data_IF_699949964983
#
_entry.id   IF_699949964983
#
_cell.length_a   1.000
_cell.length_b   1.000
_cell.length_c   1.000
_cell.angle_alpha   90.00
_cell.angle_beta   90.00
_cell.angle_gamma   90.00
#
_symmetry.space_group_name_H-M   'P 1'
#
loop_
_entity.id
_entity.type
_entity.pdbx_description
1 polymer ?
#
# COMPACT_ATOMS: atom_id res chain seq x y z
N UNK A 1 -20.13 -9.25 30.31
CA UNK A 1 -18.82 -8.80 29.89
C UNK A 1 -19.19 -7.36 29.33
N UNK A 2 -20.42 -6.65 29.68
CA UNK A 2 -20.27 -5.52 28.84
C UNK A 2 -18.35 -4.20 28.52
N UNK A 3 -18.17 -4.04 27.74
CA UNK A 3 -16.76 -3.28 28.44
C UNK A 3 -15.36 -3.99 27.83
N UNK A 4 -15.48 -5.73 27.35
CA UNK A 4 -14.13 -6.39 27.37
C UNK A 4 -13.54 -6.08 26.14
N UNK A 5 -13.06 -5.11 25.47
CA UNK A 5 -13.08 -4.90 24.34
C UNK A 5 -11.68 -6.52 23.51
N UNK A 6 -12.17 -6.68 22.46
CA UNK A 6 -11.78 -7.82 21.53
C UNK A 6 -11.78 -7.43 20.17
N UNK A 7 -10.85 -7.76 19.43
CA UNK A 7 -10.04 -7.74 17.93
C UNK A 7 -9.86 -8.86 17.74
N UNK A 8 -10.13 -9.22 16.34
CA UNK A 8 -9.51 -10.74 15.60
C UNK A 8 -9.08 -10.15 14.07
N UNK A 9 -7.60 -10.05 14.34
CA UNK A 9 -7.28 -9.99 12.72
C UNK A 9 -7.29 -10.95 11.87
N UNK A 10 -7.87 -10.86 10.57
CA UNK A 10 -7.60 -11.80 9.40
C UNK A 10 -6.78 -11.23 8.85
N UNK A 11 -5.69 -12.25 8.25
CA UNK A 11 -4.67 -11.85 7.24
C UNK A 11 -4.08 -13.07 6.19
N UNK A 12 -5.00 -12.87 4.65
CA UNK A 12 -4.37 -13.70 3.98
C UNK A 12 -2.51 -14.04 3.53
N UNK A 13 -2.40 -15.54 3.85
CA UNK A 13 -1.09 -16.17 3.61
C UNK A 13 -0.69 -15.88 2.00
N UNK A 14 0.62 -15.02 1.99
CA UNK A 14 1.17 -14.48 1.02
C UNK A 14 0.37 -14.18 -0.26
N UNK A 15 -0.44 -13.31 0.27
CA UNK A 15 -1.71 -12.51 -0.51
C UNK A 15 -1.58 -12.70 -2.29
N UNK A 16 -0.45 -12.04 -3.07
CA UNK A 16 -0.88 -12.01 -4.21
C UNK A 16 0.18 -13.43 -5.00
N UNK A 17 0.95 -14.16 -4.90
CA UNK A 17 0.89 -15.59 -4.69
C UNK A 17 -0.08 -15.99 -4.74
N UNK A 18 -1.12 -16.18 -3.35
CA UNK A 18 -1.80 -16.92 -3.28
C UNK A 18 -3.34 -16.68 -4.08
N UNK A 19 -2.97 -15.43 -4.38
CA UNK A 19 -4.33 -15.02 -5.66
C UNK A 19 -4.08 -15.44 -7.05
N UNK A 20 -2.61 -15.64 -7.10
CA UNK A 20 -2.14 -16.09 -8.51
C UNK A 20 -2.54 -18.26 -8.21
N UNK A 21 -2.21 -18.63 -7.30
CA UNK A 21 -2.30 -19.57 -7.13
C UNK A 21 -3.89 -20.30 -7.11
N UNK A 22 -4.62 -19.30 -6.71
CA UNK A 22 -6.21 -19.88 -6.92
C UNK A 22 -6.96 -19.72 -8.03
N UNK A 23 -6.04 -19.17 -9.11
CA UNK A 23 -6.25 -19.35 -10.50
C UNK A 23 -5.62 -20.65 -11.47
N UNK A 24 -4.29 -21.18 -10.93
CA UNK A 24 -2.76 -21.66 -11.34
C UNK A 24 -2.75 -22.45 -10.38
N UNK A 25 -3.59 -24.06 -10.20
CA UNK A 25 -3.06 -24.79 -9.49
C UNK A 25 -1.84 -25.43 -9.70
N UNK A 26 -1.11 -25.13 -11.22
CA UNK A 26 0.27 -25.61 -11.55
C UNK A 26 0.93 -25.05 -10.58
N UNK A 27 0.59 -23.62 -10.39
CA UNK A 27 2.14 -23.38 -9.24
C UNK A 27 1.95 -23.51 -7.58
N UNK A 28 1.10 -24.56 -6.87
CA UNK A 28 1.17 -25.00 -6.16
C UNK A 28 2.41 -25.89 -5.90
N UNK A 29 3.22 -25.70 -4.54
CA UNK A 29 4.02 -26.00 -4.08
C UNK A 29 5.62 -25.85 -4.86
N UNK A 30 5.45 -24.54 -5.71
CA UNK A 30 6.41 -24.41 -6.68
C UNK A 30 7.38 -22.72 -6.48
N UNK A 31 7.84 -22.65 -5.92
CA UNK A 31 8.80 -21.49 -5.68
C UNK A 31 8.27 -19.93 -6.51
N UNK A 32 7.38 -19.26 -6.09
CA UNK A 32 6.64 -18.24 -6.82
C UNK A 32 7.32 -17.12 -6.29
N UNK A 33 7.31 -16.22 -6.67
CA UNK A 33 7.19 -14.55 -6.61
C UNK A 33 6.39 -13.51 -7.64
N UNK A 34 5.87 -12.30 -6.74
CA UNK A 34 5.41 -11.66 -7.32
C UNK A 34 6.32 -10.14 -7.69
N UNK A 35 5.94 -9.63 -8.50
CA UNK A 35 7.11 -8.75 -8.80
C UNK A 35 6.08 -7.59 -9.16
N UNK A 36 6.66 -6.32 -8.88
CA UNK A 36 5.79 -4.98 -8.73
C UNK A 36 5.51 -4.45 -9.99
N UNK A 37 5.09 -3.35 -9.66
CA UNK A 37 4.89 -2.64 -11.25
C UNK A 37 5.73 -2.68 -11.86
N UNK A 38 6.08 -2.83 -13.22
CA UNK A 38 7.25 -2.78 -14.04
C UNK A 38 8.35 -3.49 -13.61
N UNK A 39 8.23 -4.86 -13.16
CA UNK A 39 9.13 -5.65 -12.44
C UNK A 39 10.16 -5.72 -11.81
N UNK A 40 9.97 -4.41 -10.69
CA UNK A 40 10.83 -3.69 -10.21
C UNK A 40 11.90 -3.82 -9.20
N UNK A 41 11.04 -4.79 -8.00
CA UNK A 41 11.47 -5.59 -7.14
C UNK A 41 10.46 -6.67 -6.52
N UNK A 42 10.47 -7.51 -6.07
CA UNK A 42 9.80 -8.45 -5.32
C UNK A 42 8.77 -8.08 -4.68
N UNK A 43 7.51 -8.16 -4.65
CA UNK A 43 6.86 -7.93 -3.92
C UNK A 43 5.57 -8.53 -2.97
N UNK A 44 5.33 -9.88 -3.24
CA UNK A 44 5.33 -11.38 -2.85
C UNK A 44 6.51 -12.20 -3.02
N UNK A 45 5.78 -13.25 -2.23
CA UNK A 45 7.39 -14.32 -2.03
C UNK A 45 6.14 -15.59 -2.07
N UNK A 46 5.96 -17.16 -2.02
CA UNK A 46 5.97 -18.05 -1.72
C UNK A 46 7.05 -18.19 -0.56
N UNK A 47 6.08 -20.00 0.29
CA UNK A 47 7.21 -20.41 1.43
C UNK A 47 8.11 -20.72 0.79
N UNK A 48 8.05 -21.51 -0.66
CA UNK A 48 9.34 -22.57 -1.37
C UNK A 48 10.02 -21.21 -1.51
N UNK A 49 9.76 -19.99 -2.02
CA UNK A 49 10.57 -18.93 -2.63
C UNK A 49 11.30 -18.28 -1.51
N UNK A 50 10.65 -18.33 0.05
CA UNK A 50 11.49 -17.34 0.95
C UNK A 50 12.43 -18.73 1.91
N UNK A 51 12.43 -20.12 1.36
CA UNK A 51 13.45 -21.09 2.02
C UNK A 51 14.25 -20.98 0.65
N UNK A 52 14.30 -20.43 -0.38
CA UNK A 52 15.48 -19.83 -1.33
C UNK A 52 16.12 -18.91 -0.69
N UNK A 53 15.66 -18.24 0.22
CA UNK A 53 16.32 -16.98 0.63
C UNK A 53 15.88 -15.35 -0.37
N UNK A 54 15.02 -15.85 -0.61
CA UNK A 54 14.76 -14.04 -1.43
C UNK A 54 14.24 -13.82 -0.32
N UNK A 55 14.59 -12.25 -0.44
CA UNK A 55 13.78 -11.13 0.27
C UNK A 55 13.00 -10.41 -0.35
N UNK A 56 11.98 -9.59 0.21
CA UNK A 56 11.08 -8.73 0.41
C UNK A 56 11.96 -7.67 -0.47
N UNK A 57 11.29 -7.09 -1.36
CA UNK A 57 12.08 -5.47 -2.37
C UNK A 57 13.24 -6.23 -2.68
N UNK A 58 14.01 -7.36 -2.92
CA UNK A 58 14.53 -7.45 -3.85
C UNK A 58 14.54 -7.11 -5.61
N UNK A 59 15.45 -6.48 -6.25
CA UNK A 59 15.47 -6.45 -7.54
C UNK A 59 15.20 -7.44 -8.48
N UNK A 60 14.11 -7.57 -9.04
CA UNK A 60 14.00 -8.51 -10.08
C UNK A 60 14.77 -9.57 -10.96
N UNK A 61 15.57 -8.39 -11.33
CA UNK A 61 16.37 -9.01 -12.28
C UNK A 61 17.62 -9.46 -11.53
N UNK A 62 18.00 -9.20 -10.59
CA UNK A 62 19.25 -10.19 -9.60
C UNK A 62 18.65 -11.77 -9.24
N UNK A 63 17.63 -11.35 -8.50
CA UNK A 63 16.54 -12.26 -7.97
C UNK A 63 16.77 -13.60 -9.59
N UNK A 64 16.23 -13.26 -10.61
CA UNK A 64 16.02 -13.38 -11.89
C UNK A 64 17.54 -14.37 -12.33
N UNK A 65 18.86 -13.88 -12.02
CA UNK A 65 19.82 -14.23 -12.62
C UNK A 65 20.46 -14.80 -11.26
N UNK A 66 19.96 -15.24 -10.12
CA UNK A 66 20.88 -15.47 -8.93
C UNK A 66 20.19 -16.91 -9.00
N UNK A 67 18.65 -16.97 -9.72
CA UNK A 67 18.05 -18.19 -8.75
C UNK A 67 17.58 -18.99 -10.44
N UNK A 68 18.07 -18.62 -11.79
CA UNK A 68 17.28 -19.31 -12.77
C UNK A 68 17.29 -21.37 -13.07
N UNK A 69 18.06 -21.37 -12.18
CA UNK A 69 18.44 -23.13 -11.83
C UNK A 69 17.46 -23.72 -10.76
N UNK A 70 16.95 -22.71 -9.85
CA UNK A 70 15.62 -23.12 -8.66
C UNK A 70 14.33 -23.80 -9.07
N UNK A 71 14.03 -23.32 -10.33
CA UNK A 71 12.25 -23.62 -11.31
C UNK A 71 12.05 -22.38 -10.41
N UNK A 72 12.53 -21.50 -10.11
CA UNK A 72 11.72 -19.85 -9.75
C UNK A 72 10.86 -19.14 -10.86
N UNK A 73 9.78 -19.42 -10.48
CA UNK A 73 8.69 -18.24 -11.39
C UNK A 73 8.11 -17.10 -10.81
N UNK A 74 8.66 -16.08 -11.75
CA UNK A 74 8.81 -14.97 -11.80
C UNK A 74 6.52 -14.16 -12.35
N UNK A 75 5.85 -14.15 -11.18
CA UNK A 75 4.89 -13.41 -11.95
C UNK A 75 4.88 -11.98 -11.67
N UNK A 76 4.36 -11.03 -12.92
CA UNK A 76 4.17 -9.42 -13.08
C UNK A 76 3.06 -9.36 -12.30
N UNK A 77 2.77 -8.37 -11.68
CA UNK A 77 1.75 -8.09 -10.68
C UNK A 77 0.62 -7.92 -11.36
N UNK A 78 -0.53 -8.45 -11.27
CA UNK A 78 -2.09 -8.21 -11.76
C UNK A 78 -2.77 -7.35 -10.95
N UNK A 79 -3.10 -6.31 -10.55
CA UNK A 79 -3.68 -5.47 -9.86
C UNK A 79 -5.16 -5.92 -9.95
N UNK A 80 -5.57 -5.61 -11.07
CA UNK A 80 -7.08 -5.91 -11.41
C UNK A 80 -7.32 -7.23 -10.63
N UNK A 81 -6.88 -8.55 -10.84
CA UNK A 81 -7.25 -9.65 -10.30
C UNK A 81 -7.09 -9.46 -8.71
N UNK A 82 -5.85 -9.11 -8.07
CA UNK A 82 -5.42 -8.85 -7.08
C UNK A 82 -6.62 -8.21 -6.14
N UNK A 83 -6.94 -6.94 -6.78
CA UNK A 83 -8.04 -6.06 -6.27
C UNK A 83 -9.48 -6.84 -6.40
N UNK A 84 -9.64 -8.05 -7.06
CA UNK A 84 -11.14 -8.44 -6.63
C UNK A 84 -10.73 -9.58 -5.91
N UNK A 85 -9.67 -10.52 -5.65
CA UNK A 85 -9.40 -10.94 -5.16
C UNK A 85 -9.55 -10.30 -3.64
N UNK A 86 -8.83 -9.33 -3.03
CA UNK A 86 -9.21 -8.77 -1.84
C UNK A 86 -10.68 -8.50 -1.68
N UNK A 87 -11.63 -7.88 -2.59
CA UNK A 87 -12.50 -7.79 -2.82
C UNK A 87 -13.66 -8.78 -2.25
N UNK A 88 -13.49 -9.72 -2.70
CA UNK A 88 -13.85 -11.17 -2.25
C UNK A 88 -13.91 -11.56 -1.08
N UNK A 89 -12.14 -11.63 -0.61
CA UNK A 89 -11.64 -11.84 1.01
C UNK A 89 -12.75 -10.93 1.78
N UNK A 90 -12.94 -9.86 1.84
CA UNK A 90 -13.84 -8.59 2.18
C UNK A 90 -14.75 -9.05 2.68
N UNK A 91 -15.87 -9.28 1.67
CA UNK A 91 -17.03 -9.32 1.21
C UNK A 91 -17.46 -11.03 2.30
N UNK A 92 -16.27 -11.85 1.96
CA UNK A 92 -16.92 -13.06 2.26
C UNK A 92 -16.37 -12.79 4.38
N UNK A 93 -15.56 -12.22 4.44
CA UNK A 93 -15.19 -12.19 6.12
C UNK A 93 -16.29 -11.01 6.46
N UNK A 94 -17.27 -10.18 5.61
CA UNK A 94 -18.84 -9.50 6.23
C UNK A 94 -19.71 -10.54 6.35
N UNK A 95 -19.85 -11.32 6.00
CA UNK A 95 -20.34 -12.61 5.91
C UNK A 95 -20.58 -13.31 7.47
N UNK A 96 -19.58 -13.48 8.38
CA UNK A 96 -19.41 -13.89 9.64
C UNK A 96 -19.10 -12.79 10.73
N UNK A 97 -18.66 -11.91 10.15
CA UNK A 97 -18.69 -10.88 11.34
C UNK A 97 -19.90 -9.47 11.25
N UNK A 98 -20.24 -9.48 12.28
CA UNK A 98 -21.59 -8.08 12.23
C UNK A 98 -20.80 -6.68 11.98
N UNK A 99 -19.44 -5.99 12.74
CA UNK A 99 -18.56 -5.53 11.85
C UNK A 99 -17.34 -5.60 11.94
N UNK A 100 -17.28 -5.07 10.50
CA UNK A 100 -15.22 -5.12 10.14
C UNK A 100 -14.78 -3.94 10.07
N UNK A 101 -13.50 -3.82 9.46
CA UNK A 101 -12.20 -3.08 9.41
C UNK A 101 -11.35 -3.49 8.76
N UNK A 102 -11.42 -2.92 7.05
CA UNK A 102 -10.60 -3.41 6.15
C UNK A 102 -9.45 -2.34 6.33
N UNK A 103 -8.50 -2.98 6.20
CA UNK A 103 -7.16 -2.84 6.81
C UNK A 103 -5.66 -2.34 5.72
N UNK A 104 -5.86 -3.64 5.03
CA UNK A 104 -4.81 -3.29 3.73
C UNK A 104 -5.91 -4.35 2.90
N UNK A 105 -5.20 -4.62 1.57
CA UNK A 105 -5.68 -5.45 0.54
C UNK A 105 -6.11 -6.64 1.07
N UNK A 106 -5.44 -7.39 2.26
CA UNK A 106 -5.02 -8.91 2.48
C UNK A 106 -5.51 -8.78 3.82
N UNK A 107 -5.41 -7.67 4.98
CA UNK A 107 -5.46 -8.08 6.55
C UNK A 107 -7.74 -7.43 6.33
N UNK A 108 -8.00 -7.31 7.45
CA UNK A 108 -8.93 -7.39 8.23
C UNK A 108 -9.32 -7.51 9.83
N UNK A 109 -9.66 -6.32 10.13
CA UNK A 109 -9.78 -6.74 11.77
C UNK A 109 -11.74 -6.67 11.90
N UNK A 110 -11.76 -7.67 12.47
CA UNK A 110 -13.35 -7.89 12.92
C UNK A 110 -13.00 -7.29 14.40
N UNK A 111 -14.58 -6.64 14.76
CA UNK A 111 -14.87 -6.33 15.96
C UNK A 111 -15.62 -6.90 16.77
N UNK A 112 -15.10 -7.73 17.69
CA UNK A 112 -15.67 -9.13 18.57
C UNK A 112 -15.87 -8.55 19.80
N UNK A 113 -16.04 -7.80 20.62
CA UNK A 113 -16.21 -7.09 22.35
C UNK A 113 -17.44 -7.83 22.70
N UNK A 114 -16.96 -8.12 23.59
CA UNK A 114 -17.61 -8.85 24.51
C UNK A 114 -17.79 -9.93 24.41
N UNK A 115 -17.38 -10.83 23.72
CA UNK A 115 -17.19 -12.12 23.36
C UNK A 115 -16.45 -12.92 24.47
N UNK A 116 -16.51 -13.68 24.91
CA UNK A 116 -15.73 -15.22 25.35
C UNK A 116 -14.62 -15.66 24.71
N UNK A 117 -13.49 -15.93 25.03
CA UNK A 117 -12.37 -16.72 24.35
C UNK A 117 -12.76 -17.81 23.44
N UNK A 118 -13.73 -18.88 24.29
CA UNK A 118 -14.06 -19.43 22.87
C UNK A 118 -15.33 -19.30 22.00
N UNK A 119 -16.23 -18.15 22.11
CA UNK A 119 -16.49 -17.25 20.94
C UNK A 119 -15.74 -16.55 19.77
N UNK A 120 -14.50 -16.37 20.61
CA UNK A 120 -13.53 -15.18 19.62
C UNK A 120 -13.08 -16.35 18.87
N UNK A 121 -12.75 -17.59 19.58
CA UNK A 121 -11.99 -18.83 18.41
C UNK A 121 -12.54 -19.29 17.68
N UNK A 122 -14.08 -19.30 17.98
CA UNK A 122 -14.96 -20.43 17.33
C UNK A 122 -15.46 -18.76 15.82
N UNK A 123 -15.28 -17.92 16.39
CA UNK A 123 -15.35 -17.31 15.19
C UNK A 123 -13.88 -16.91 14.41
N UNK A 124 -12.81 -17.11 15.00
CA UNK A 124 -11.94 -17.14 13.67
C UNK A 124 -11.69 -17.95 12.73
N UNK A 125 -12.11 -19.47 13.50
CA UNK A 125 -12.18 -20.54 12.75
C UNK A 125 -12.98 -20.48 11.44
N UNK A 126 -14.57 -20.30 12.40
CA UNK A 126 -14.60 -20.12 10.77
C UNK A 126 -15.27 -19.06 9.64
N UNK A 127 -14.38 -17.77 10.49
CA UNK A 127 -13.43 -16.75 9.34
C UNK A 127 -13.03 -17.14 8.31
N UNK A 128 -11.39 -17.88 8.88
CA UNK A 128 -10.50 -18.57 8.06
C UNK A 128 -11.05 -19.87 7.33
N UNK A 129 -12.03 -20.27 7.57
CA UNK A 129 -12.56 -21.77 7.13
C UNK A 129 -13.67 -21.39 5.77
N UNK A 130 -14.49 -20.63 5.78
CA UNK A 130 -15.07 -19.38 4.92
C UNK A 130 -14.44 -19.25 3.95
N UNK A 131 -13.78 -18.11 3.97
CA UNK A 131 -12.54 -17.44 3.40
C UNK A 131 -11.83 -18.33 2.62
N UNK A 132 -10.96 -19.73 3.13
CA UNK A 132 -10.73 -20.74 2.38
C UNK A 132 -11.98 -21.18 1.32
N UNK A 133 -12.82 -21.51 2.16
CA UNK A 133 -13.62 -22.30 0.89
C UNK A 133 -14.26 -21.46 -0.35
N UNK A 134 -15.01 -20.30 0.14
CA UNK A 134 -15.42 -19.22 -0.89
C UNK A 134 -14.28 -18.61 -1.60
N UNK A 135 -12.87 -18.35 -1.39
CA UNK A 135 -12.23 -17.56 -2.01
C UNK A 135 -10.76 -18.68 -2.33
N UNK A 136 -10.67 -19.33 -1.67
CA UNK A 136 -9.40 -20.48 -2.13
C UNK A 136 -8.30 -19.96 -1.22
N UNK A 137 -8.53 -18.30 -0.93
CA UNK A 137 -7.42 -17.96 -0.18
C UNK A 137 -7.62 -18.69 1.35
N UNK A 138 -5.98 -19.06 1.67
CA UNK A 138 -5.92 -19.24 3.17
C UNK A 138 -5.58 -17.96 3.69
N UNK A 139 -6.06 -18.37 5.34
CA UNK A 139 -5.41 -17.08 6.36
C UNK A 139 -5.48 -17.85 7.64
N UNK A 140 -4.17 -17.02 8.51
CA UNK A 140 -3.60 -16.64 9.53
C UNK A 140 -4.82 -15.86 10.38
N UNK A 141 -4.94 -15.73 11.54
CA UNK A 141 -5.52 -15.18 12.65
C UNK A 141 -4.79 -15.27 13.82
N UNK A 142 -5.09 -13.40 14.38
CA UNK A 142 -4.37 -12.85 15.51
C UNK A 142 -5.82 -12.39 16.68
N UNK A 143 -5.81 -12.94 17.97
CA UNK A 143 -7.03 -12.53 18.73
C UNK A 143 -6.25 -11.46 19.60
N UNK A 144 -7.00 -10.47 19.85
CA UNK A 144 -6.20 -9.35 21.07
C UNK A 144 -7.09 -8.06 21.53
N UNK A 145 -7.32 -8.22 22.77
CA UNK A 145 -8.18 -7.29 23.17
C UNK A 145 -7.81 -5.42 22.43
N UNK A 146 -6.99 -5.44 21.61
CA UNK A 146 -6.31 -3.93 21.23
C UNK A 146 -5.78 -4.66 19.96
N UNK A 147 -5.62 -3.81 18.72
CA UNK A 147 -5.84 -3.94 17.19
C UNK A 147 -4.05 -4.10 17.50
N UNK A 148 -3.10 -3.80 17.82
CA UNK A 148 -1.63 -3.92 17.89
C UNK A 148 -1.34 -5.61 18.66
N UNK A 149 -2.22 -6.08 19.87
CA UNK A 149 -2.29 -6.85 20.13
C UNK A 149 -2.70 -8.55 18.93
N UNK A 150 -3.65 -8.33 18.42
CA UNK A 150 -4.21 -8.66 17.31
C UNK A 150 -3.55 -8.85 16.13
N UNK A 151 -2.94 -7.68 15.86
CA UNK A 151 -1.40 -7.71 14.79
C UNK A 151 -0.47 -8.68 15.34
N UNK A 152 0.02 -8.34 16.63
CA UNK A 152 1.00 -9.61 17.43
C UNK A 152 0.93 -10.92 17.02
N UNK A 153 -0.57 -10.73 17.56
CA UNK A 153 -1.20 -12.30 17.82
C UNK A 153 -0.98 -13.15 16.01
N UNK A 154 -1.49 -12.20 15.29
CA UNK A 154 -0.95 -13.01 13.76
C UNK A 154 0.27 -13.53 13.52
N UNK A 155 1.43 -12.53 14.07
CA UNK A 155 2.59 -12.99 14.27
C UNK A 155 3.52 -13.85 14.83
N UNK A 156 2.49 -14.02 15.41
CA UNK A 156 3.02 -14.99 16.88
C UNK A 156 2.32 -16.27 16.42
N UNK A 157 1.16 -16.65 15.32
CA UNK A 157 0.84 -17.72 15.11
C UNK A 157 1.04 -18.03 13.88
N UNK A 158 2.10 -17.47 13.25
CA UNK A 158 2.73 -17.55 11.90
C UNK A 158 4.41 -17.91 12.02
N UNK A 159 5.04 -17.17 13.05
CA UNK A 159 6.35 -17.25 13.12
C UNK A 159 6.73 -17.95 14.49
N UNK A 160 6.15 -17.55 15.65
CA UNK A 160 6.78 -18.39 16.69
C UNK A 160 5.95 -19.95 17.38
N UNK A 161 4.73 -19.82 17.25
CA UNK A 161 3.85 -20.98 17.35
C UNK A 161 3.35 -22.26 16.22
N UNK A 162 3.68 -21.25 15.00
CA UNK A 162 3.35 -21.78 13.71
C UNK A 162 1.85 -22.62 13.48
N UNK A 163 1.28 -22.38 14.69
CA UNK A 163 -0.41 -23.03 14.44
C UNK A 163 -1.35 -22.18 13.57
N UNK A 164 -1.32 -20.96 13.08
CA UNK A 164 -1.87 -20.25 12.10
C UNK A 164 -2.84 -19.70 12.76
N UNK A 165 -3.65 -19.65 14.29
CA UNK A 165 -4.33 -18.80 15.20
C UNK A 165 -3.55 -18.65 16.49
N UNK A 166 -3.11 -17.64 17.32
CA UNK A 166 -2.93 -17.19 18.58
C UNK A 166 -4.02 -16.45 19.03
N UNK A 167 -3.95 -16.48 20.21
CA UNK A 167 -5.67 -15.68 21.09
C UNK A 167 -4.51 -15.04 22.25
N UNK A 168 -4.02 -13.52 22.42
CA UNK A 168 -3.35 -12.90 23.46
C UNK A 168 -4.53 -12.07 24.44
N UNK A 169 -5.50 -12.34 24.63
CA UNK A 169 -6.85 -11.92 25.31
C UNK A 169 -5.65 -12.12 27.02
N UNK A 170 -5.19 -13.04 26.89
CA UNK A 170 -4.60 -13.74 28.64
C UNK A 170 -3.53 -12.62 28.53
N UNK A 171 -3.64 -12.26 29.68
CA UNK A 171 -2.48 -11.23 29.80
C UNK A 171 -0.61 -12.15 30.09
N UNK A 172 -0.73 -13.89 30.66
CA UNK A 172 0.06 -14.54 30.83
C UNK A 172 0.50 -14.73 29.40
N UNK A 173 -0.26 -15.01 27.94
CA UNK A 173 -0.07 -15.28 26.90
C UNK A 173 0.41 -14.69 26.67
N UNK A 174 0.36 -13.11 26.51
CA UNK A 174 0.49 -11.62 26.14
C UNK A 174 1.54 -11.72 26.26
N UNK A 175 2.30 -11.69 27.85
CA UNK A 175 3.75 -11.32 28.26
C UNK A 175 5.18 -12.99 28.06
N UNK A 176 4.37 -13.34 27.72
CA UNK A 176 5.15 -14.57 26.79
C UNK A 176 5.51 -14.58 25.79
N UNK A 177 3.89 -14.00 24.60
CA UNK A 177 4.15 -13.63 23.38
C UNK A 177 5.35 -12.17 22.95
N UNK A 178 5.03 -11.00 24.00
CA UNK A 178 5.97 -9.94 24.19
C UNK A 178 7.72 -10.05 24.61
N UNK A 179 7.55 -11.14 25.31
CA UNK A 179 9.52 -11.23 25.59
C UNK A 179 9.91 -12.55 24.59
N UNK A 180 9.40 -12.98 23.71
CA UNK A 180 9.71 -13.77 22.59
C UNK A 180 9.94 -13.15 21.10
N UNK A 181 9.49 -11.95 21.15
CA UNK A 181 9.47 -11.35 20.00
C UNK A 181 9.86 -10.24 20.23
N UNK A 182 10.91 -9.65 19.04
CA UNK A 182 12.27 -8.46 18.72
C UNK A 182 11.01 -7.68 18.30
N UNK A 183 11.81 -6.64 18.90
CA UNK A 183 11.02 -4.84 18.95
C UNK A 183 10.92 -4.31 17.28
N UNK A 184 11.49 -4.57 16.43
CA UNK A 184 11.10 -4.24 15.38
C UNK A 184 10.01 -5.00 14.48
N UNK A 185 9.20 -5.97 15.15
CA UNK A 185 8.49 -6.97 14.56
C UNK A 185 6.83 -6.28 15.40
N UNK A 186 7.03 -5.07 15.83
CA UNK A 186 5.87 -4.62 16.72
C UNK A 186 5.58 -3.77 15.61
N UNK A 187 3.78 -3.94 15.23
CA UNK A 187 3.04 -2.98 14.40
C UNK A 187 3.21 -1.26 14.66
N UNK A 188 4.06 -0.54 13.86
CA UNK A 188 4.17 0.83 14.36
C UNK A 188 6.18 0.79 14.33
N UNK A 189 6.41 -0.02 14.46
CA UNK A 189 8.01 0.01 14.97
C UNK A 189 8.77 -0.14 13.61
N UNK A 190 9.17 1.11 13.40
CA UNK A 190 10.36 0.45 11.53
C UNK A 190 11.92 0.16 12.06
N UNK A 191 12.57 0.36 11.31
CA UNK A 191 13.81 -0.27 11.53
C UNK A 191 14.49 1.16 12.06
N UNK A 192 13.92 2.27 11.52
CA UNK A 192 15.23 3.51 12.32
C UNK A 192 14.53 3.38 14.19
N UNK A 193 13.32 3.25 14.34
CA UNK A 193 12.91 3.38 15.50
C UNK A 193 13.73 2.30 16.25
N UNK A 194 13.70 0.66 15.70
CA UNK A 194 14.08 -0.29 16.45
C UNK A 194 15.70 -0.12 16.56
N UNK A 195 16.50 0.68 15.65
CA UNK A 195 17.76 1.45 15.58
C UNK A 195 18.15 2.30 17.29
N UNK A 196 17.01 3.13 17.48
CA UNK A 196 17.06 3.98 18.55
C UNK A 196 16.66 3.15 19.63
N UNK A 197 15.34 2.12 20.07
CA UNK A 197 15.41 1.31 21.10
C UNK A 197 16.48 0.95 21.34
N UNK A 198 17.10 0.07 20.60
CA UNK A 198 18.54 -0.50 20.61
C UNK A 198 19.43 0.16 21.59
N UNK A 199 19.66 1.77 21.18
CA UNK A 199 20.48 2.81 21.69
C UNK A 199 20.35 2.48 23.18
N UNK A 200 18.71 2.10 23.67
CA UNK A 200 18.10 2.13 24.99
C UNK A 200 18.09 0.37 25.67
N UNK A 201 19.10 0.15 25.22
CA UNK A 201 19.23 -1.42 25.80
C UNK A 201 18.03 -1.96 25.30
N UNK A 202 16.78 -1.85 24.24
CA UNK A 202 14.98 -1.98 24.18
C UNK A 202 15.44 -3.34 22.97
N UNK A 203 15.48 -4.11 23.32
CA UNK A 203 15.62 -5.66 21.91
C UNK A 203 14.40 -5.78 22.22
N UNK A 204 13.21 -6.07 22.80
CA UNK A 204 12.12 -7.45 23.02
C UNK A 204 11.34 -6.15 22.94
N UNK A 205 10.04 -6.74 22.50
CA UNK A 205 8.96 -6.17 22.87
C UNK A 205 8.37 -6.11 23.95
N UNK A 206 8.37 -7.15 25.03
CA UNK A 206 8.48 -6.74 26.52
C UNK A 206 8.78 -5.89 27.14
N UNK A 207 10.28 -5.74 26.68
CA UNK A 207 11.44 -4.38 27.11
C UNK A 207 10.58 -3.01 26.40
N UNK A 208 10.49 -2.99 25.30
CA UNK A 208 9.72 -2.27 25.14
C UNK A 208 8.33 -1.23 25.58
N UNK A 209 7.21 -2.23 26.20
CA UNK A 209 5.77 -2.45 26.67
C UNK A 209 6.36 -1.96 27.90
N UNK A 210 7.64 -2.52 28.88
CA UNK A 210 7.92 -2.19 30.55
C UNK A 210 8.80 -1.07 30.29
N UNK A 211 9.10 0.34 29.26
CA UNK A 211 9.59 1.65 29.45
C UNK A 211 8.81 2.17 29.73
N UNK A 212 9.28 3.22 31.10
CA UNK A 212 8.61 4.35 31.59
C UNK A 212 7.92 4.95 30.45
N UNK A 213 6.81 5.86 31.09
CA UNK A 213 5.80 6.51 30.32
C UNK A 213 6.88 8.22 29.53
N UNK A 214 7.40 8.46 30.56
CA UNK A 214 8.35 9.78 30.71
C UNK A 214 9.33 9.79 29.50
N UNK A 215 9.61 8.23 29.72
CA UNK A 215 10.84 8.35 28.47
C UNK A 215 10.38 8.04 27.20
N UNK A 216 8.78 7.46 26.72
CA UNK A 216 8.29 7.48 25.50
C UNK A 216 8.01 8.62 24.98
N UNK A 217 7.46 9.71 26.15
CA UNK A 217 6.98 11.21 25.31
C UNK A 217 7.75 11.83 25.13
N UNK A 218 9.04 11.82 25.88
CA UNK A 218 10.39 12.72 25.65
C UNK A 218 11.17 12.44 24.31
N UNK A 219 11.25 11.10 23.68
CA UNK A 219 11.91 10.21 23.11
C UNK A 219 10.89 10.13 21.59
N UNK A 220 9.83 10.14 21.59
CA UNK A 220 9.31 9.52 20.55
C UNK A 220 8.08 10.31 20.55
N UNK A 221 7.57 10.11 19.00
CA UNK A 221 5.78 10.55 18.81
C UNK A 221 4.89 9.84 19.82
N UNK A 222 3.69 10.86 19.76
CA UNK A 222 2.65 9.89 20.42
C UNK A 222 2.01 8.79 19.95
N UNK A 223 2.15 8.62 18.33
CA UNK A 223 2.17 7.53 17.56
C UNK A 223 2.97 6.10 18.64
N UNK A 224 4.19 6.28 19.02
CA UNK A 224 5.04 5.21 19.68
C UNK A 224 4.55 4.98 21.35
N UNK A 225 3.86 6.21 21.82
CA UNK A 225 3.15 6.18 23.14
C UNK A 225 1.65 5.23 22.84
N UNK A 226 1.09 5.61 22.11
CA UNK A 226 -0.13 4.67 21.55
C UNK A 226 0.11 3.05 21.43
N UNK A 227 1.32 2.80 20.39
CA UNK A 227 1.65 1.18 20.38
C UNK A 227 1.86 1.06 22.22
N UNK A 228 2.67 1.56 22.54
CA UNK A 228 3.13 1.01 23.95
C UNK A 228 2.09 0.71 25.23
N UNK A 229 0.83 1.39 25.22
CA UNK A 229 -0.11 1.74 25.36
C UNK A 229 -0.97 0.17 25.00
N UNK A 230 -1.09 -0.03 23.16
CA UNK A 230 -1.61 -1.05 23.31
C UNK A 230 -1.21 -2.50 23.91
N UNK A 231 0.10 -2.60 23.61
CA UNK A 231 1.18 -3.59 24.04
C UNK A 231 0.48 -4.06 25.33
N UNK A 232 0.13 -3.20 26.41
CA UNK A 232 -0.09 -3.29 27.83
C UNK A 232 -1.44 -3.55 27.71
N UNK A 233 -2.25 -3.88 26.90
CA UNK A 233 -4.01 -3.77 27.18
C UNK A 233 -4.69 -2.80 26.73
N UNK A 234 -4.29 -1.40 26.50
CA UNK A 234 -5.04 0.00 26.46
C UNK A 234 -5.19 -0.03 25.37
N UNK A 235 -6.70 0.34 25.09
CA UNK A 235 -7.04 0.62 23.30
C UNK A 235 -6.81 1.66 23.07
N UNK A 236 -5.93 2.14 22.23
CA UNK A 236 -5.00 3.71 22.31
C UNK A 236 -4.83 3.94 20.42
N UNK A 237 -5.30 2.85 19.67
CA UNK A 237 -5.25 3.29 18.26
C UNK A 237 -6.50 3.35 17.95
N UNK A 238 -7.07 3.83 17.25
CA UNK A 238 -8.12 4.44 16.38
C UNK A 238 -7.82 3.54 15.00
N UNK A 239 -8.78 2.39 14.50
CA UNK A 239 -8.94 1.69 13.48
C UNK A 239 -9.62 2.44 12.36
N UNK A 240 -10.31 3.71 12.86
CA UNK A 240 -11.31 4.55 11.69
C UNK A 240 -10.49 5.87 11.43
N UNK A 241 -9.71 5.69 11.74
CA UNK A 241 -8.44 7.19 11.30
C UNK A 241 -8.15 7.48 10.28
N UNK A 242 -8.42 7.23 9.05
CA UNK A 242 -8.19 8.01 7.63
C UNK A 242 -9.78 7.44 6.69
N UNK A 243 -10.91 7.61 7.12
CA UNK A 243 -11.66 8.04 6.42
C UNK A 243 -12.17 9.14 6.18
N UNK A 244 -11.42 9.81 6.30
CA UNK A 244 -10.81 11.89 6.02
C UNK A 244 -10.46 11.81 4.36
N UNK A 245 -10.59 12.89 3.56
CA UNK A 245 -10.46 13.32 2.53
C UNK A 245 -8.61 13.07 2.35
N UNK A 246 -8.22 12.54 1.49
CA UNK A 246 -6.57 12.83 1.52
C UNK A 246 -6.19 13.59 1.50
N UNK A 247 -5.05 14.29 2.33
CA UNK A 247 -4.90 15.35 2.58
C UNK A 247 -3.92 15.50 1.19
N UNK A 248 -2.72 14.75 1.14
CA UNK A 248 -2.09 14.50 -0.18
C UNK A 248 -2.32 13.04 -1.29
N UNK A 249 -2.09 14.15 -2.77
CA UNK A 249 -2.36 12.91 -3.28
C UNK A 249 -0.72 13.15 -4.26
N UNK A 250 -0.11 11.58 -4.25
CA UNK A 250 0.93 11.63 -4.88
C UNK A 250 1.16 10.81 -6.42
N UNK A 251 1.62 10.63 -7.25
CA UNK A 251 1.61 10.06 -8.58
C UNK A 251 2.90 10.11 -8.88
N UNK A 252 3.33 9.02 -8.56
CA UNK A 252 4.59 8.61 -9.76
C UNK A 252 5.00 7.14 -9.80
N UNK A 253 6.08 7.14 -10.23
CA UNK A 253 6.91 5.78 -11.08
C UNK A 253 8.11 5.51 -11.05
N UNK A 254 8.89 4.37 -10.89
CA UNK A 254 10.38 4.78 -11.31
C UNK A 254 9.94 3.72 -12.74
N UNK A 255 10.70 4.19 -13.49
CA UNK A 255 10.90 3.78 -15.09
C UNK A 255 11.64 3.01 -15.54
N UNK A 256 11.10 1.45 -16.26
CA UNK A 256 11.70 0.25 -16.29
C UNK A 256 13.15 0.87 -17.29
N UNK A 257 12.75 2.21 -18.46
CA UNK A 257 14.24 2.37 -18.70
C UNK A 257 14.00 3.86 -18.18
N UNK A 258 15.48 4.67 -18.54
CA UNK A 258 16.34 5.59 -18.26
C UNK A 258 15.89 6.86 -18.75
N UNK A 259 15.41 7.66 -18.10
CA UNK A 259 15.12 9.20 -18.68
C UNK A 259 15.98 9.87 -19.60
N UNK A 260 16.25 10.43 -20.18
CA UNK A 260 17.52 11.17 -20.49
C UNK A 260 17.36 12.48 -20.92
N UNK A 261 16.04 12.58 -21.92
CA UNK A 261 15.54 13.51 -22.32
C UNK A 261 14.26 14.38 -21.79
N UNK A 262 14.44 16.04 -21.88
CA UNK A 262 13.70 16.63 -21.26
C UNK A 262 12.21 16.59 -21.86
N UNK A 263 12.38 15.90 -22.99
CA UNK A 263 10.56 15.42 -23.42
C UNK A 263 9.91 14.71 -22.74
N UNK A 264 10.50 13.71 -22.76
CA UNK A 264 10.62 12.40 -22.15
C UNK A 264 9.92 12.81 -20.26
N UNK A 265 10.97 13.44 -20.21
CA UNK A 265 10.65 13.76 -18.61
C UNK A 265 9.63 14.79 -17.81
N UNK A 266 9.15 15.61 -19.24
CA UNK A 266 8.55 16.75 -19.05
C UNK A 266 6.76 15.78 -19.37
N UNK A 267 6.92 14.73 -20.66
CA UNK A 267 5.65 13.96 -20.69
C UNK A 267 5.55 12.94 -19.58
N UNK A 268 6.35 12.74 -18.98
CA UNK A 268 5.64 11.65 -17.63
C UNK A 268 5.40 12.68 -16.40
N UNK A 269 5.94 13.39 -16.48
CA UNK A 269 5.50 14.59 -14.86
C UNK A 269 4.03 15.18 -15.78
N UNK A 270 3.82 15.53 -16.69
CA UNK A 270 2.13 15.63 -17.15
C UNK A 270 0.76 15.15 -17.20
N UNK A 271 1.65 13.34 -17.53
CA UNK A 271 0.77 12.77 -17.04
C UNK A 271 0.25 11.93 -15.80
N UNK A 272 1.54 12.12 -14.93
CA UNK A 272 1.12 12.14 -13.80
C UNK A 272 0.41 13.27 -13.24
N UNK A 273 0.75 14.17 -13.47
CA UNK A 273 -0.51 15.46 -12.96
C UNK A 273 -1.58 15.77 -13.42
N UNK A 274 -1.81 15.03 -14.59
CA UNK A 274 -3.31 14.67 -14.63
C UNK A 274 -3.92 13.41 -14.52
N UNK A 275 -3.36 12.85 -14.23
CA UNK A 275 -3.56 11.66 -13.25
C UNK A 275 -4.29 11.82 -11.53
N UNK A 276 -3.39 12.79 -11.31
CA UNK A 276 -3.46 13.39 -9.89
C UNK A 276 -4.27 14.44 -9.38
N UNK A 277 -4.98 14.95 -10.72
CA UNK A 277 -5.83 16.74 -10.76
C UNK A 277 -7.55 15.40 -10.87
N UNK A 278 -7.36 14.37 -11.90
CA UNK A 278 -8.29 13.23 -11.72
C UNK A 278 -8.91 12.73 -10.27
N UNK A 279 -7.76 12.22 -9.56
CA UNK A 279 -7.95 12.05 -8.39
C UNK A 279 -8.48 13.25 -7.31
N UNK A 280 -7.79 14.19 -6.99
CA UNK A 280 -8.06 15.24 -6.71
C UNK A 280 -9.72 15.63 -6.64
N UNK A 281 -10.22 15.56 -8.18
CA UNK A 281 -11.29 15.63 -8.16
C UNK A 281 -12.42 14.84 -7.78
N UNK A 282 -12.05 13.57 -7.96
CA UNK A 282 -12.99 12.42 -7.56
C UNK A 282 -13.20 12.20 -6.30
N UNK A 283 -12.14 13.10 -5.52
CA UNK A 283 -12.46 13.49 -4.34
C UNK A 283 -13.17 14.78 -3.48
N UNK A 284 -13.60 15.67 -4.52
CA UNK A 284 -14.41 16.80 -4.52
C UNK A 284 -13.28 17.97 -4.13
N UNK A 285 -12.11 17.68 -4.34
CA UNK A 285 -11.13 18.60 -3.53
C UNK A 285 -10.34 19.57 -4.61
N UNK A 286 -9.93 20.80 -4.27
CA UNK A 286 -8.88 21.60 -4.87
C UNK A 286 -7.93 21.50 -4.23
N UNK A 287 -6.23 22.08 -4.79
CA UNK A 287 -5.14 21.76 -4.16
C UNK A 287 -4.23 23.04 -4.33
N UNK A 288 -3.76 23.72 -3.28
CA UNK A 288 -2.83 24.74 -3.50
C UNK A 288 -1.72 24.83 -4.04
N UNK A 289 -0.85 23.58 -3.99
CA UNK A 289 0.64 23.41 -4.33
C UNK A 289 0.56 22.28 -5.36
N UNK A 290 1.90 22.21 -5.74
CA UNK A 290 1.87 21.27 -6.87
C UNK A 290 3.79 21.05 -6.73
N UNK A 291 3.99 19.83 -5.85
CA UNK A 291 5.31 19.51 -5.85
C UNK A 291 5.78 18.18 -6.74
N UNK A 292 7.19 18.76 -7.55
CA UNK A 292 7.15 17.45 -8.71
C UNK A 292 8.68 17.52 -8.48
N UNK A 293 8.86 16.34 -8.58
CA UNK A 293 10.44 15.45 -8.30
C UNK A 293 10.86 14.40 -9.77
N UNK A 294 11.72 14.57 -9.70
CA UNK A 294 12.89 13.82 -10.22
C UNK A 294 14.47 12.98 -9.82
N UNK A 295 14.73 12.08 -9.80
CA UNK A 295 16.20 11.39 -9.19
C UNK A 295 16.08 10.18 -10.07
N UNK A 296 17.80 10.18 -9.93
CA UNK A 296 18.25 8.99 -10.13
C UNK A 296 18.38 7.98 -9.53
N UNK A 297 18.68 6.45 -9.93
CA UNK A 297 18.79 5.56 -8.55
C UNK A 297 19.68 5.15 -7.59
N UNK A 298 18.96 5.27 -6.34
CA UNK A 298 20.64 4.65 -5.67
C UNK A 298 21.24 3.93 -5.52
N UNK A 299 21.37 2.78 -6.61
CA UNK A 299 21.57 1.53 -6.92
C UNK A 299 22.67 1.77 -8.30
N UNK A 300 22.45 3.01 -8.71
CA UNK A 300 23.22 3.35 -10.15
C UNK A 300 24.88 3.99 -9.54
N UNK A 301 25.93 3.20 -9.83
CA UNK A 301 26.79 3.57 -8.96
C UNK A 301 27.91 4.19 -9.94
N UNK A 302 27.56 4.06 -11.51
CA UNK A 302 28.12 4.90 -12.88
C UNK A 302 28.19 6.40 -12.45
N UNK A 303 27.04 6.94 -11.90
CA UNK A 303 26.78 8.28 -11.97
C UNK A 303 26.39 9.23 -10.98
N UNK A 304 27.09 10.10 -10.42
CA UNK A 304 26.39 11.26 -9.43
C UNK A 304 25.02 10.85 -8.81
N UNK A 305 25.08 10.41 -8.08
CA UNK A 305 23.42 10.88 -7.17
C UNK A 305 22.94 12.15 -7.63
N UNK A 306 21.86 12.24 -8.09
CA UNK A 306 20.53 13.72 -8.44
C UNK A 306 19.40 13.41 -8.26
N UNK A 307 19.17 14.23 -7.51
CA UNK A 307 17.46 14.71 -7.10
C UNK A 307 17.21 16.33 -7.00
N UNK A 308 16.49 16.08 -7.86
CA UNK A 308 15.31 17.99 -7.47
C UNK A 308 14.42 17.92 -7.24
N UNK A 309 13.67 18.80 -6.88
CA UNK A 309 12.58 18.90 -6.36
C UNK A 309 11.86 20.66 -6.69
N UNK A 310 10.63 20.70 -7.48
CA UNK A 310 10.40 22.03 -7.11
C UNK A 310 8.84 22.01 -6.51
N UNK A 311 8.89 22.76 -6.09
CA UNK A 311 7.41 23.32 -5.26
C UNK A 311 6.65 24.48 -6.16
N UNK A 312 5.56 24.66 -6.85
CA UNK A 312 4.65 25.65 -7.09
C UNK A 312 3.92 25.76 -6.64
N UNK A 313 3.66 26.92 -5.68
CA UNK A 313 1.90 27.32 -5.56
C UNK A 313 1.34 28.17 -6.15
N UNK A 314 -0.02 27.51 -5.97
CA UNK A 314 -0.84 28.35 -6.97
C UNK A 314 -1.50 29.72 -6.30
N UNK A 315 -1.98 30.87 -6.75
CA UNK A 315 -2.27 31.77 -6.05
C UNK A 315 -4.13 31.38 -5.97
N UNK A 316 -4.87 30.49 -6.57
CA UNK A 316 -6.07 30.12 -6.18
C UNK A 316 -5.82 28.65 -6.35
N UNK A 317 -6.89 27.57 -5.08
CA UNK A 317 -6.05 26.35 -5.04
C UNK A 317 -6.75 26.11 -6.73
N UNK A 318 -6.25 25.35 -7.26
CA UNK A 318 -6.38 24.40 -8.63
C UNK A 318 -7.00 22.91 -8.28
N UNK A 319 -8.09 22.86 -9.65
CA UNK A 319 -8.42 21.25 -9.90
C UNK A 319 -8.61 21.12 -11.25
N UNK A 320 -8.19 22.04 -12.06
CA UNK A 320 -7.93 21.77 -13.43
C UNK A 320 -6.70 21.07 -13.96
N UNK A 321 -7.05 20.20 -14.61
CA UNK A 321 -5.39 19.04 -14.83
C UNK A 321 -4.30 20.32 -16.09
N UNK A 322 -4.95 21.02 -16.70
CA UNK A 322 -4.41 21.86 -17.30
C UNK A 322 -3.48 22.65 -17.08
N UNK A 323 -3.77 23.02 -15.39
CA UNK A 323 -2.96 23.74 -14.33
C UNK A 323 -1.54 23.48 -14.36
N UNK A 324 -2.41 22.07 -13.61
CA UNK A 324 -1.22 20.96 -12.99
C UNK A 324 -0.21 20.70 -14.32
N UNK A 325 -0.57 20.64 -15.49
CA UNK A 325 0.21 19.77 -16.37
C UNK A 325 1.09 20.63 -16.82
N UNK A 326 0.49 22.16 -16.96
CA UNK A 326 1.29 23.39 -17.49
C UNK A 326 2.47 23.77 -15.93
N UNK A 327 2.24 23.91 -15.12
CA UNK A 327 2.84 23.78 -13.74
C UNK A 327 4.56 22.76 -13.87
N UNK A 328 3.70 21.50 -14.00
CA UNK A 328 4.74 19.91 -14.05
C UNK A 328 5.58 20.56 -15.02
N UNK A 329 5.24 21.11 -16.48
CA UNK A 329 5.94 21.19 -17.29
C UNK A 329 7.30 21.75 -17.40
N UNK A 330 6.72 23.29 -16.92
CA UNK A 330 7.73 24.38 -16.06
C UNK A 330 8.59 24.11 -15.25
N UNK A 331 8.32 23.11 -13.98
CA UNK A 331 9.11 21.98 -13.17
C UNK A 331 10.37 21.39 -13.90
N UNK A 332 9.27 20.74 -14.77
CA UNK A 332 10.31 19.66 -15.94
C UNK A 332 11.68 20.50 -16.79
N UNK A 333 11.38 21.32 -16.71
CA UNK A 333 12.48 22.40 -17.33
C UNK A 333 13.69 22.87 -16.67
N UNK A 334 13.67 23.17 -14.75
CA UNK A 334 14.16 23.18 -13.86
C UNK A 334 14.69 22.13 -13.49
N UNK A 335 13.60 21.02 -13.34
CA UNK A 335 14.14 19.57 -12.78
C UNK A 335 15.67 18.89 -13.95
N UNK A 336 15.34 18.91 -14.97
CA UNK A 336 16.05 18.20 -16.23
C UNK A 336 17.87 18.93 -16.08
N UNK A 337 18.64 18.07 -16.43
CA UNK A 337 20.14 18.79 -16.26
C UNK A 337 20.54 17.46 -17.41
N UNK A 338 20.97 17.92 -18.73
CA UNK A 338 21.74 17.01 -19.47
C UNK A 338 22.67 15.59 -18.91
N UNK A 339 22.54 14.72 -19.52
CA UNK A 339 23.56 13.88 -18.51
C UNK A 339 22.75 13.39 -17.67
N UNK A 340 21.86 13.47 -17.46
CA UNK A 340 20.96 12.61 -16.23
C UNK A 340 20.40 11.77 -16.31
N UNK A 341 20.76 10.25 -16.20
CA UNK A 341 19.60 9.18 -16.04
C UNK A 341 18.77 9.23 -15.05
N UNK A 342 17.57 9.39 -15.35
CA UNK A 342 15.98 9.81 -14.23
C UNK A 342 16.10 8.46 -14.37
N UNK A 343 15.52 7.67 -12.61
CA UNK A 343 15.29 6.28 -12.34
C UNK A 343 13.44 6.55 -12.31
N UNK A 344 13.27 7.78 -11.06
CA UNK A 344 12.29 8.18 -10.62
C UNK A 344 11.53 9.31 -10.75
N UNK A 345 10.56 9.62 -10.86
CA UNK A 345 9.21 11.10 -11.14
C UNK A 345 8.68 11.28 -10.83
N UNK A 346 7.70 12.30 -10.19
CA UNK A 346 6.54 12.32 -9.56
C UNK A 346 5.87 13.51 -9.43
N UNK A 347 4.80 13.50 -9.28
CA UNK A 347 3.95 14.66 -8.40
C UNK A 347 3.53 14.43 -7.43
N UNK A 348 3.24 15.69 -6.66
CA UNK A 348 2.45 15.64 -5.18
C UNK A 348 1.98 16.59 -5.20
N UNK A 349 -0.10 16.22 -4.89
CA UNK A 349 -0.34 17.83 -4.86
C UNK A 349 -0.69 18.20 -3.51
N UNK A 350 -0.78 18.89 -2.72
CA UNK A 350 -0.56 19.51 -1.53
C UNK A 350 -1.32 20.64 -1.07
N UNK A 351 -1.60 21.13 0.02
CA UNK A 351 -2.51 21.88 0.57
C UNK A 351 -4.13 21.23 -0.10
N UNK A 352 -4.57 20.23 -0.19
CA UNK A 352 -5.91 19.19 -0.50
C UNK A 352 -6.54 19.91 0.65
N UNK A 353 -8.10 20.94 -0.18
CA UNK A 353 -9.17 21.58 0.55
C UNK A 353 -10.10 20.92 -0.14
N UNK A 354 -11.72 21.22 0.35
CA UNK A 354 -13.00 20.89 -0.24
C UNK A 354 -12.77 22.00 -0.90
N UNK A 355 -13.30 21.60 -2.47
CA UNK A 355 -13.76 22.87 -3.81
C UNK A 355 -14.76 23.65 -3.37
N UNK A 356 -15.60 22.79 -2.76
CA UNK A 356 -16.60 24.23 -2.01
C UNK A 356 -16.20 25.31 -0.89
N UNK A 357 -15.13 24.49 -0.61
CA UNK A 357 -14.68 26.22 0.68
C UNK A 357 -14.47 27.49 -0.30
N UNK A 358 -15.22 28.14 0.50
CA UNK A 358 -14.99 29.60 0.09
C UNK A 358 -13.63 30.33 -0.56
N UNK A 359 -13.35 30.70 -1.58
CA UNK A 359 -11.78 31.26 -1.82
C UNK A 359 -12.34 32.38 -2.25
N UNK A 360 -11.03 33.60 -1.85
CA UNK A 360 -11.29 34.95 -1.85
C UNK A 360 -10.84 34.78 -3.40
N UNK A 361 -12.01 35.38 -4.63
CA UNK A 361 -12.06 35.43 -5.90
C UNK A 361 -10.54 36.36 -6.06
N UNK A 362 -9.70 36.12 -7.33
CA UNK A 362 -8.74 37.56 -8.19
C UNK A 362 -9.97 38.14 -8.38
N UNK A 363 -9.20 39.70 -8.14
CA UNK A 363 -9.85 41.01 -8.50
C UNK A 363 -10.63 40.67 -10.62
N UNK A 364 -9.06 40.33 -11.10
CA UNK A 364 -9.00 39.85 -12.27
C UNK A 364 -9.15 38.83 -12.84
N UNK A 365 -9.78 37.37 -11.91
CA UNK A 365 -10.32 36.18 -12.42
C UNK A 365 -11.07 35.76 -13.91
N UNK A 366 -10.76 35.20 -14.56
CA UNK A 366 -11.50 34.29 -15.54
C UNK A 366 -12.54 33.56 -14.62
N UNK A 367 -13.74 33.75 -15.80
CA UNK A 367 -15.23 33.01 -15.47
C UNK A 367 -14.91 31.18 -15.13
N UNK A 368 -14.71 31.07 -13.85
CA UNK A 368 -14.53 29.55 -13.65
C UNK A 368 -15.44 28.58 -13.77
N UNK A 369 -16.91 29.25 -13.84
CA UNK A 369 -17.72 28.16 -14.25
C UNK A 369 -17.65 27.46 -15.90
N UNK A 370 -16.71 28.23 -16.82
CA UNK A 370 -16.41 27.36 -18.12
C UNK A 370 -15.23 26.12 -17.99
N UNK A 371 -14.19 26.12 -16.72
CA UNK A 371 -13.74 25.17 -16.68
C UNK A 371 -14.44 23.99 -15.75
N UNK A 372 -15.09 24.55 -14.95
CA UNK A 372 -15.28 23.09 -14.02
C UNK A 372 -16.15 22.07 -15.05
N UNK A 373 -17.06 22.68 -16.03
CA UNK A 373 -17.71 22.25 -17.25
C UNK A 373 -16.75 21.35 -17.95
N UNK A 374 -15.75 22.15 -18.39
CA UNK A 374 -14.75 21.41 -19.50
C UNK A 374 -14.03 19.99 -18.59
N UNK A 375 -13.89 19.94 -17.44
CA UNK A 375 -13.39 19.23 -16.98
C UNK A 375 -14.40 18.09 -16.41
N UNK A 376 -15.35 18.44 -15.70
CA UNK A 376 -16.35 17.06 -15.50
C UNK A 376 -17.23 16.76 -17.07
N UNK A 377 -16.69 16.89 -18.03
CA UNK A 377 -17.04 16.45 -19.35
C UNK A 377 -16.03 15.81 -19.73
N UNK A 378 -14.69 16.21 -19.87
CA UNK A 378 -13.72 15.15 -19.50
C UNK A 378 -13.84 14.09 -18.65
N UNK A 379 -14.03 13.68 -17.93
CA UNK A 379 -14.45 12.86 -16.35
C UNK A 379 -15.14 12.14 -16.69
N UNK A 380 -16.68 12.60 -17.31
CA UNK A 380 -17.34 11.48 -17.88
C UNK A 380 -17.03 10.85 -18.88
N UNK A 381 -16.44 10.95 -20.05
CA UNK A 381 -15.99 10.73 -21.28
C UNK A 381 -15.25 9.65 -20.87
N UNK A 382 -13.84 9.98 -19.99
CA UNK A 382 -13.20 9.07 -19.34
C UNK A 382 -13.80 8.02 -18.78
N UNK A 383 -15.07 8.42 -17.74
CA UNK A 383 -15.34 7.20 -17.07
C UNK A 383 -16.14 6.26 -17.94
N UNK A 384 -17.20 7.09 -18.60
CA UNK A 384 -18.07 5.81 -19.89
C UNK A 384 -17.18 5.05 -20.95
N UNK A 385 -16.38 5.85 -21.40
CA UNK A 385 -15.45 5.15 -22.60
C UNK A 385 -14.03 4.26 -22.15
N UNK A 386 -13.68 4.24 -20.77
CA UNK A 386 -12.67 4.01 -20.27
C UNK A 386 -11.52 5.02 -19.88
N UNK A 387 -10.75 4.88 -19.26
CA UNK A 387 -9.16 5.91 -18.47
C UNK A 387 -8.38 6.04 -19.60
N UNK A 388 -8.54 7.51 -19.94
CA UNK A 388 -7.46 7.78 -20.86
C UNK A 388 -7.82 7.40 -22.71
N UNK A 389 -9.66 7.65 -22.66
CA UNK A 389 -9.73 7.62 -24.09
C UNK A 389 -9.51 9.12 -24.49
N UNK A 390 -10.00 10.46 -23.49
CA UNK A 390 -9.30 11.63 -23.98
C UNK A 390 -8.30 12.10 -23.04
N UNK A 391 -6.94 12.63 -23.39
CA UNK A 391 -5.39 12.48 -22.48
C UNK A 391 -5.39 14.36 -22.99
N UNK A 392 -4.59 15.17 -22.62
CA UNK A 392 -3.88 16.03 -22.64
C UNK A 392 -2.77 15.80 -23.83
N UNK A 393 -2.42 16.76 -24.90
CA UNK A 393 -2.04 16.97 -26.16
C UNK A 393 -0.26 15.93 -25.64
N UNK A 394 0.07 16.89 -24.28
CA UNK A 394 1.68 16.43 -24.44
C UNK A 394 2.32 15.31 -23.50
N UNK A 395 1.18 14.12 -23.13
CA UNK A 395 0.77 12.88 -22.81
C UNK A 395 1.65 11.94 -23.70
N UNK A 396 3.00 11.59 -23.71
CA UNK A 396 3.46 10.39 -24.61
C UNK A 396 2.79 8.69 -23.77
N UNK A 397 2.16 7.90 -24.30
CA UNK A 397 2.42 7.08 -24.03
C UNK A 397 3.72 6.29 -23.53
N UNK A 398 3.84 6.70 -22.28
CA UNK A 398 5.18 5.53 -21.89
C UNK A 398 5.04 4.56 -21.79
N UNK A 399 5.31 3.53 -23.38
CA UNK A 399 4.94 2.50 -23.74
C UNK A 399 6.31 1.82 -23.31
N UNK A 400 6.30 1.48 -21.99
CA UNK A 400 6.68 0.39 -21.12
C UNK A 400 5.27 -0.21 -20.85
N UNK A 401 5.97 -1.66 -21.17
CA UNK A 401 5.09 -2.51 -20.57
C UNK A 401 4.96 -2.51 -18.90
N UNK A 402 4.09 -2.76 -18.68
CA UNK A 402 3.61 -2.64 -17.60
C UNK A 402 3.81 -4.10 -16.62
N UNK A 403 5.49 -4.39 -16.46
CA UNK A 403 5.80 -5.38 -16.23
C UNK A 403 6.22 -6.32 -17.68
N UNK A 404 6.73 -7.43 -17.23
CA UNK A 404 6.88 -8.70 -19.04
C UNK A 404 5.38 -9.30 -19.29
N UNK A 405 5.38 -8.89 -20.37
CA UNK A 405 3.41 -9.29 -20.91
C UNK A 405 3.68 -10.95 -20.58
N UNK A 406 4.38 -11.35 -21.05
CA UNK A 406 4.61 -13.48 -21.03
C UNK A 406 4.51 -13.44 -19.46
N UNK A 407 4.82 -12.68 -18.14
CA UNK A 407 4.73 -13.08 -16.71
C UNK A 407 3.94 -12.22 -16.17
N UNK A 408 2.48 -11.74 -16.85
CA UNK A 408 0.95 -11.08 -16.30
C UNK A 408 -0.02 -12.11 -16.82
N UNK A 409 -0.62 -12.58 -15.20
CA UNK A 409 -1.49 -13.49 -15.75
C UNK A 409 -2.80 -13.05 -16.51
N UNK A 410 -3.91 -13.52 -16.79
CA UNK A 410 -5.05 -13.22 -17.32
C UNK A 410 -5.72 -12.76 -16.17
N UNK A 411 -6.56 -12.07 -16.44
CA UNK A 411 -7.87 -11.06 -15.52
C UNK A 411 -8.85 -11.86 -15.35
N UNK A 412 -8.54 -13.60 -14.67
CA UNK A 412 -9.43 -14.29 -15.18
C UNK A 412 -10.87 -14.29 -13.91
N UNK A 413 -10.83 -13.27 -13.54
CA UNK A 413 -11.84 -13.00 -12.61
C UNK A 413 -12.76 -11.16 -12.78
N UNK A 414 -11.89 -10.92 -13.52
CA UNK A 414 -12.63 -9.41 -14.04
C UNK A 414 -13.14 -8.81 -15.81
N UNK A 415 -12.06 -9.78 -16.69
CA UNK A 415 -12.72 -10.16 -17.84
C UNK A 415 -12.86 -11.41 -18.67
N UNK A 416 -14.49 -11.50 -19.31
CA UNK A 416 -14.46 -12.29 -19.93
C UNK A 416 -13.64 -13.07 -20.21
N UNK A 417 -12.96 -11.89 -21.42
CA UNK A 417 -11.62 -13.29 -22.46
C UNK A 417 -10.82 -13.91 -21.64
N UNK A 418 -10.50 -13.47 -20.40
CA UNK A 418 -9.98 -14.06 -19.63
C UNK A 418 -10.02 -15.24 -18.87
N UNK A 419 -11.07 -15.75 -18.91
CA UNK A 419 -12.15 -16.72 -17.88
C UNK A 419 -11.12 -18.24 -18.70
N UNK A 420 -10.53 -19.16 -17.76
CA UNK A 420 -10.04 -20.54 -17.72
C UNK A 420 -10.89 -21.20 -18.55
N UNK A 421 -10.85 -21.57 -19.49
CA UNK A 421 -11.40 -22.89 -19.92
C UNK A 421 -10.75 -23.94 -19.21
N UNK A 422 -11.81 -24.99 -18.80
CA UNK A 422 -11.82 -26.17 -17.71
C UNK A 422 -12.09 -27.19 -18.38
N UNK A 423 -11.32 -27.88 -19.40
CA UNK A 423 -12.22 -29.22 -20.18
C UNK A 423 -12.13 -30.52 -19.26
#
# INVERSE_FOLDING_TARGET
MKGRPAFILLDANNFYVSAERVWRPELANKPVVVAGSGDGCVIARSDEAKALGIKMGEPVHLVSQQYWRSGLIICSANFPLYGDASSRLMRTVATVAAKITPYSIDECFLHADGMSDLQLHQLAIQARERVLAWTGLGTGAGIGPTPTLAKLGSYGAKRVLKTGLCNLMSPIDRDQLLALTPVGEVWGIGPSLTARLATMGVTTAAQFAGLPRHVIEREFPVTVLRTQMELNGVCAVDLQGNDGPREMINVSRSFGSRIESLDALSAALVEFASMAAGRLRKQGSAASAIRVYARTSPFETKSAPYAKTVTVPFAQPAFDARVFARAASQAARSIFKPGIRFSKAGVLLMGIQPASAMHQQDLFGYDDTSQDRLMSTLDEINSRFGRGTVKLARTIELAGPRGRPESLSPAYSCRLADLKVVF
#
